data_IF_184863274262
#
_entry.id   IF_184863274262
#
_cell.length_a   1.000
_cell.length_b   1.000
_cell.length_c   1.000
_cell.angle_alpha   90.00
_cell.angle_beta   90.00
_cell.angle_gamma   90.00
#
_symmetry.space_group_name_H-M   'P 1'
#
loop_
_entity.id
_entity.type
_entity.pdbx_description
1 polymer ?
#
# COMPACT_ATOMS: atom_id res chain seq x y z
N UNK A 1 16.15 -4.35 22.09
CA UNK A 1 16.11 -2.88 21.22
C UNK A 1 16.26 -3.58 19.97
N UNK A 2 15.34 -4.32 18.88
CA UNK A 2 15.72 -4.46 17.96
C UNK A 2 14.47 -4.77 17.13
N UNK A 3 13.23 -4.25 17.86
CA UNK A 3 12.16 -4.64 16.67
C UNK A 3 11.45 -2.34 16.26
N UNK A 4 12.46 -1.69 17.26
CA UNK A 4 12.64 -0.17 16.51
C UNK A 4 12.97 -0.38 14.78
N UNK A 5 14.14 -0.82 14.58
CA UNK A 5 14.36 -0.81 13.11
C UNK A 5 13.23 -1.08 12.27
N UNK A 6 12.76 -2.18 12.86
CA UNK A 6 11.27 -2.73 11.15
C UNK A 6 10.55 -1.07 11.06
N UNK A 7 10.26 -0.27 11.92
CA UNK A 7 9.18 0.21 11.52
C UNK A 7 10.07 1.59 11.11
N UNK A 8 11.00 1.88 11.49
CA UNK A 8 12.21 3.04 10.98
C UNK A 8 12.12 3.17 9.50
N UNK A 9 12.12 1.86 8.97
CA UNK A 9 12.75 1.29 7.56
C UNK A 9 11.43 1.50 6.64
N UNK A 10 10.04 1.55 7.29
CA UNK A 10 8.76 1.70 6.79
C UNK A 10 8.24 2.63 6.60
N UNK A 11 8.93 4.36 7.86
CA UNK A 11 8.51 5.29 7.89
C UNK A 11 10.02 6.00 6.46
N UNK A 12 11.08 5.86 6.24
CA UNK A 12 11.85 6.53 5.72
C UNK A 12 11.42 5.98 4.27
N UNK A 13 11.12 5.08 4.25
CA UNK A 13 11.01 5.04 2.43
C UNK A 13 9.85 4.99 2.04
N UNK A 14 8.36 5.77 3.26
CA UNK A 14 7.74 6.72 3.02
C UNK A 14 7.24 8.18 2.38
N UNK A 15 8.63 8.85 3.63
CA UNK A 15 8.89 10.41 2.93
C UNK A 15 9.68 9.83 1.73
N UNK A 16 10.61 8.81 1.71
CA UNK A 16 11.52 9.46 0.22
C UNK A 16 10.38 9.07 -1.04
N UNK A 17 9.35 8.52 -1.10
CA UNK A 17 8.46 8.36 -2.17
C UNK A 17 7.67 9.81 -2.38
N UNK A 18 7.32 10.30 -1.15
CA UNK A 18 6.08 11.30 -1.18
C UNK A 18 7.35 12.43 -1.54
N UNK A 19 8.72 12.36 -2.13
CA UNK A 19 9.02 13.72 -2.46
C UNK A 19 9.50 14.24 -3.92
N UNK A 20 9.34 12.55 -4.59
CA UNK A 20 9.76 12.46 -6.14
C UNK A 20 8.76 12.78 -7.24
N UNK A 21 7.65 11.96 -6.75
CA UNK A 21 6.91 12.22 -8.01
C UNK A 21 5.49 12.84 -8.22
N UNK A 22 5.61 14.21 -8.20
CA UNK A 22 4.43 14.51 -8.88
C UNK A 22 4.22 14.20 -10.28
N UNK A 23 4.22 13.13 -10.74
CA UNK A 23 4.13 12.56 -11.77
C UNK A 23 2.99 11.76 -12.28
N UNK A 24 1.99 11.84 -13.09
CA UNK A 24 0.66 11.26 -13.27
C UNK A 24 0.97 9.53 -13.24
N UNK A 25 0.61 9.44 -12.06
CA UNK A 25 0.51 7.61 -12.07
C UNK A 25 0.38 6.80 -13.61
N UNK A 26 1.38 6.85 -14.66
CA UNK A 26 1.40 6.13 -15.38
C UNK A 26 0.80 4.56 -15.74
N UNK A 27 0.17 4.04 -16.47
CA UNK A 27 -0.27 2.67 -16.67
C UNK A 27 -0.09 1.50 -16.50
N UNK A 28 1.90 1.74 -16.31
CA UNK A 28 2.79 0.61 -15.23
C UNK A 28 2.48 1.12 -13.61
N UNK A 29 2.00 2.03 -13.43
CA UNK A 29 2.00 2.34 -11.84
C UNK A 29 1.11 2.06 -11.26
N UNK A 30 -0.16 2.19 -12.29
CA UNK A 30 -1.61 1.37 -11.77
C UNK A 30 -1.54 0.36 -11.47
N UNK A 31 -1.06 -0.38 -12.82
CA UNK A 31 -0.43 -2.23 -12.34
C UNK A 31 0.39 -2.69 -11.40
N UNK A 32 1.24 -1.61 -10.73
CA UNK A 32 1.69 -1.96 -9.58
C UNK A 32 1.05 -1.79 -8.29
N UNK A 33 0.41 -0.72 -8.84
CA UNK A 33 -1.08 -0.83 -7.34
C UNK A 33 -1.96 -1.61 -7.36
N UNK A 34 -2.59 -2.49 -8.57
CA UNK A 34 -3.42 -3.65 -8.56
C UNK A 34 -2.77 -4.58 -7.60
N UNK A 35 -1.35 -5.40 -8.54
CA UNK A 35 -0.48 -6.06 -8.30
C UNK A 35 0.10 -5.88 -6.59
N UNK A 36 -0.03 -4.83 -5.84
CA UNK A 36 0.00 -4.35 -4.51
C UNK A 36 -0.89 -4.98 -4.20
N UNK A 37 -2.30 -4.36 -4.23
CA UNK A 37 -3.32 -4.41 -3.57
C UNK A 37 -3.86 -5.87 -3.54
N UNK A 38 -4.24 -6.66 -4.57
CA UNK A 38 -3.54 -8.24 -4.69
C UNK A 38 -3.64 -8.83 -3.37
N UNK A 39 -2.62 -8.58 -3.40
CA UNK A 39 -1.18 -9.62 -2.61
C UNK A 39 -1.43 -9.01 -1.04
N UNK A 40 -2.17 -7.69 -0.71
CA UNK A 40 -2.85 -7.10 0.35
C UNK A 40 -3.87 -8.19 0.55
N UNK A 41 -4.62 -8.26 -0.13
CA UNK A 41 -5.41 -9.05 0.14
C UNK A 41 -5.44 -9.95 0.55
N UNK A 42 -4.62 -11.09 -0.33
CA UNK A 42 -4.23 -12.33 -0.12
C UNK A 42 -3.32 -12.35 1.52
N UNK A 43 -2.97 -11.66 1.38
CA UNK A 43 -1.91 -11.57 2.84
C UNK A 43 -3.00 -11.37 4.21
N UNK A 44 -4.27 -10.46 4.14
CA UNK A 44 -5.49 -10.55 4.82
C UNK A 44 -6.17 -11.85 5.22
N UNK A 45 -6.67 -12.62 4.23
CA UNK A 45 -6.87 -13.58 3.86
C UNK A 45 -5.77 -14.72 4.75
N UNK A 46 -4.56 -14.96 4.26
CA UNK A 46 -4.08 -15.68 5.47
C UNK A 46 -3.81 -15.06 6.90
N UNK A 47 -3.62 -14.15 7.03
CA UNK A 47 -3.90 -13.44 8.85
C UNK A 47 -4.88 -13.97 8.95
N UNK A 48 -6.50 -13.61 8.77
CA UNK A 48 -7.68 -14.29 8.67
C UNK A 48 -7.68 -15.91 9.24
N UNK A 49 -7.10 -16.63 8.25
CA UNK A 49 -6.78 -18.45 8.55
C UNK A 49 -6.12 -18.56 9.96
N UNK A 50 -4.65 -17.57 9.47
CA UNK A 50 -3.78 -17.81 10.84
C UNK A 50 -4.01 -17.11 12.53
N UNK A 51 -5.35 -16.97 12.28
CA UNK A 51 -5.48 -16.08 13.66
C UNK A 51 -4.87 -15.11 13.87
N UNK A 52 -4.10 -14.44 13.14
CA UNK A 52 -3.05 -13.37 13.52
C UNK A 52 -3.94 -11.99 14.39
N UNK A 53 -2.93 -11.80 15.20
CA UNK A 53 -3.69 -10.25 15.93
C UNK A 53 -4.39 -9.57 15.53
N UNK A 54 -5.55 -9.04 16.24
CA UNK A 54 -6.58 -8.11 15.50
C UNK A 54 -5.83 -6.72 15.09
N UNK A 55 -4.43 -6.35 15.94
CA UNK A 55 -3.59 -4.94 15.28
C UNK A 55 -2.84 -5.37 13.85
N UNK A 56 -2.64 -6.83 13.92
CA UNK A 56 -2.11 -7.18 12.41
C UNK A 56 -2.55 -6.73 11.37
N UNK A 57 -3.70 -7.49 11.97
CA UNK A 57 -5.18 -7.43 10.50
C UNK A 57 -5.58 -6.70 10.48
N UNK A 58 -5.56 -4.80 11.21
CA UNK A 58 -6.54 -3.85 11.31
C UNK A 58 -4.74 -3.00 9.93
N UNK A 59 -3.77 -3.34 11.07
CA UNK A 59 -2.75 -2.73 9.78
C UNK A 59 -2.81 -2.44 8.54
N UNK A 60 -2.81 -4.22 7.94
CA UNK A 60 -3.33 -4.88 6.62
C UNK A 60 -3.94 -4.09 6.08
N UNK A 61 -5.87 -4.07 6.82
CA UNK A 61 -6.47 -3.35 6.11
C UNK A 61 -6.31 -1.82 5.76
N UNK A 62 -5.81 -1.08 6.49
CA UNK A 62 -5.61 0.65 6.55
C UNK A 62 -4.44 0.09 5.73
N UNK A 63 -3.51 -0.34 5.20
CA UNK A 63 -2.52 -0.60 3.62
C UNK A 63 -3.56 -0.31 2.33
N UNK A 64 -4.25 -1.85 2.65
CA UNK A 64 -5.36 -1.86 1.63
C UNK A 64 -5.77 -0.47 1.33
N UNK A 65 -7.07 -0.13 2.39
CA UNK A 65 -7.55 1.08 2.11
C UNK A 65 -7.01 2.17 1.45
N UNK A 66 -5.66 2.16 2.12
CA UNK A 66 -5.03 3.55 1.44
C UNK A 66 -4.60 3.31 -0.20
N UNK A 67 -3.92 2.09 -0.59
CA UNK A 67 -3.56 1.59 -1.94
C UNK A 67 -4.66 1.75 -2.65
N UNK A 68 -5.56 1.55 -2.21
CA UNK A 68 -7.04 1.57 -2.99
C UNK A 68 -7.42 3.12 -3.46
N UNK A 69 -7.48 3.76 -2.45
CA UNK A 69 -7.12 5.45 -2.46
C UNK A 69 -6.16 5.96 -3.42
N UNK A 70 -5.22 5.48 -3.77
CA UNK A 70 -4.48 6.03 -4.31
C UNK A 70 -4.03 5.40 -5.51
N UNK A 71 -4.54 4.14 -5.80
CA UNK A 71 -5.45 3.58 -7.12
C UNK A 71 -6.43 4.67 -7.93
N UNK A 72 -7.75 4.71 -7.36
CA UNK A 72 -8.91 5.81 -7.86
C UNK A 72 -8.25 6.81 -7.92
N UNK A 73 -7.39 7.58 -7.04
CA UNK A 73 -6.51 9.03 -7.30
C UNK A 73 -5.86 9.24 -8.73
N UNK A 74 -5.27 8.04 -8.65
CA UNK A 74 -4.68 7.61 -10.05
C UNK A 74 -5.19 7.50 -11.14
N UNK A 75 -6.76 6.85 -10.84
CA UNK A 75 -7.24 6.25 -12.12
C UNK A 75 -8.52 7.90 -12.56
N UNK A 76 -8.59 8.83 -11.31
CA UNK A 76 -9.47 9.88 -11.45
C UNK A 76 -8.49 10.94 -11.80
N UNK A 77 -7.02 10.99 -12.00
CA UNK A 77 -6.47 11.93 -12.30
C UNK A 77 -5.41 11.83 -13.53
N UNK A 78 -6.00 10.63 -14.32
CA UNK A 78 -5.32 10.51 -15.57
C UNK A 78 -6.33 11.11 -16.62
N UNK A 79 -5.59 12.06 -17.08
CA UNK A 79 -7.03 12.60 -18.40
C UNK A 79 -7.52 11.52 -19.28
N UNK A 80 -8.31 10.94 -19.07
CA UNK A 80 -9.08 10.28 -20.15
C UNK A 80 -8.95 10.88 -21.78
N UNK A 81 -8.46 10.02 -22.32
CA UNK A 81 -7.64 10.78 -23.64
C UNK A 81 -7.85 11.64 -24.45
#
# INVERSE_FOLDING_TARGET
MAILFVAGLTATLFVVLRLRTKKPHGPAELQRLRDHIAWLEDRQRHANEKHWDATMKARIAAQLGQARRELAAGESGSPAS
#
